data_IF_614510897687
#
_entry.id   IF_614510897687
#
_cell.length_a   1.000
_cell.length_b   1.000
_cell.length_c   1.000
_cell.angle_alpha   90.00
_cell.angle_beta   90.00
_cell.angle_gamma   90.00
#
_symmetry.space_group_name_H-M   'P 1'
#
loop_
_entity.id
_entity.type
_entity.pdbx_description
1 polymer ?
#
# COMPACT_ATOMS: atom_id res chain seq x y z
N UNK A 1 -4.76 2.83 -15.79
CA UNK A 1 -5.34 1.16 -15.22
C UNK A 1 -5.14 1.56 -13.83
N UNK A 2 -6.39 0.85 -13.04
CA UNK A 2 -6.66 0.87 -11.24
C UNK A 2 -7.13 2.26 -11.14
N UNK A 3 -7.82 3.27 -11.56
CA UNK A 3 -8.62 4.80 -11.05
C UNK A 3 -9.89 4.09 -10.28
N UNK A 4 -10.52 3.26 -11.20
CA UNK A 4 -11.69 2.50 -10.69
C UNK A 4 -11.55 2.01 -9.09
N UNK A 5 -10.57 1.17 -9.55
CA UNK A 5 -10.10 0.16 -7.91
C UNK A 5 -10.00 1.17 -6.89
N UNK A 6 -9.26 2.60 -7.29
CA UNK A 6 -8.76 3.33 -6.36
C UNK A 6 -9.75 4.15 -5.40
N UNK A 7 -10.81 4.19 -6.50
CA UNK A 7 -12.13 4.99 -6.00
C UNK A 7 -12.71 4.29 -5.13
N UNK A 8 -12.52 2.77 -4.92
CA UNK A 8 -13.38 1.48 -3.96
C UNK A 8 -12.65 1.56 -2.84
N UNK A 9 -11.23 1.68 -2.79
CA UNK A 9 -10.34 1.52 -1.62
C UNK A 9 -10.86 2.36 -0.33
N UNK A 10 -11.13 3.08 -0.10
CA UNK A 10 -11.68 4.34 0.85
C UNK A 10 -12.92 3.29 1.91
N UNK A 11 -13.55 2.72 1.21
CA UNK A 11 -14.79 1.84 1.65
C UNK A 11 -13.92 -0.06 2.38
N UNK A 12 -12.94 -0.03 2.04
CA UNK A 12 -12.35 -0.83 2.53
C UNK A 12 -12.05 -0.42 4.27
N UNK A 13 -12.58 -0.82 5.73
CA UNK A 13 -11.89 -0.38 7.14
C UNK A 13 -10.44 -0.90 7.27
N UNK A 14 -10.04 1.10 7.37
CA UNK A 14 -8.04 0.43 7.91
C UNK A 14 -7.96 -0.48 8.74
N UNK A 15 -8.99 -1.03 9.76
CA UNK A 15 -8.68 -2.44 10.68
C UNK A 15 -9.00 -3.48 10.01
N UNK A 16 -9.19 -3.30 8.53
CA UNK A 16 -9.23 -4.46 7.98
C UNK A 16 -8.22 -4.41 6.64
N UNK A 17 -7.39 -3.56 6.65
CA UNK A 17 -6.58 -3.45 5.39
C UNK A 17 -5.07 -3.88 5.67
N UNK A 18 -4.83 -4.56 4.54
CA UNK A 18 -3.42 -4.92 4.66
C UNK A 18 -2.40 -4.67 3.46
N UNK A 19 -1.57 -4.55 3.38
CA UNK A 19 -0.46 -3.88 1.90
C UNK A 19 0.43 -5.08 1.50
N UNK A 20 0.86 -4.84 0.23
CA UNK A 20 1.91 -6.10 -0.25
C UNK A 20 2.48 -5.61 -1.41
N UNK A 21 3.51 -5.87 -1.95
CA UNK A 21 4.03 -5.29 -3.43
C UNK A 21 4.09 -6.33 -4.53
N UNK A 22 3.33 -7.60 -4.02
CA UNK A 22 3.10 -8.69 -5.13
C UNK A 22 4.97 -8.59 -6.22
N UNK A 23 5.95 -8.68 -5.17
CA UNK A 23 7.52 -8.24 -5.47
C UNK A 23 7.52 -9.94 -6.19
N UNK A 24 8.07 -10.56 -7.54
CA UNK A 24 8.75 -9.09 -8.49
C UNK A 24 7.52 -8.58 -9.18
N UNK A 25 6.61 -8.50 -9.14
CA UNK A 25 5.59 -7.87 -10.07
C UNK A 25 5.10 -6.58 -9.68
N UNK A 26 4.23 -5.75 -10.73
CA UNK A 26 3.73 -4.52 -9.94
C UNK A 26 4.27 -3.37 -9.58
N UNK A 27 5.53 -3.23 -10.04
CA UNK A 27 5.91 -1.93 -9.81
C UNK A 27 5.25 -0.75 -9.69
N UNK A 28 5.14 -0.35 -8.44
CA UNK A 28 4.21 1.17 -8.31
C UNK A 28 4.53 2.68 -8.87
N UNK A 29 3.41 3.05 -9.93
CA UNK A 29 3.83 3.75 -11.30
C UNK A 29 3.68 5.21 -10.49
N UNK A 30 3.61 5.52 -9.37
CA UNK A 30 3.88 7.25 -8.51
C UNK A 30 5.50 6.93 -7.90
N UNK A 31 6.39 5.78 -7.89
CA UNK A 31 7.66 5.92 -7.87
C UNK A 31 8.56 6.54 -8.97
N UNK A 32 9.62 7.90 -8.89
CA UNK A 32 10.39 8.29 -9.72
C UNK A 32 10.67 7.53 -10.31
N UNK A 33 11.45 8.43 -11.69
CA UNK A 33 12.31 7.45 -12.68
C UNK A 33 13.63 7.92 -12.07
N UNK A 34 14.70 6.56 -12.86
CA UNK A 34 14.22 5.45 -13.77
C UNK A 34 13.87 4.38 -12.62
N UNK A 35 12.53 3.47 -13.08
CA UNK A 35 12.17 2.44 -13.11
C UNK A 35 13.03 1.12 -13.00
N UNK A 36 13.21 0.20 -11.85
CA UNK A 36 14.08 -0.77 -11.44
C UNK A 36 13.08 -1.86 -12.53
N UNK A 37 13.74 -2.38 -12.85
CA UNK A 37 13.65 -4.05 -13.89
C UNK A 37 12.50 -5.11 -12.79
N UNK A 38 12.33 -4.87 -11.55
CA UNK A 38 11.59 -5.51 -10.95
C UNK A 38 11.41 -4.96 -10.05
N UNK A 39 9.99 -5.29 -9.11
CA UNK A 39 9.36 -4.52 -7.79
C UNK A 39 9.99 -5.50 -6.79
N UNK A 40 10.25 -5.00 -6.05
CA UNK A 40 10.66 -5.31 -4.28
C UNK A 40 10.23 -5.16 -3.22
N UNK A 41 9.80 -6.03 -1.92
CA UNK A 41 9.64 -5.26 -1.20
C UNK A 41 9.88 -3.71 -0.29
N UNK A 42 11.13 -3.27 -0.85
CA UNK A 42 11.42 -2.06 -0.97
C UNK A 42 10.93 -0.73 -1.05
N UNK A 43 9.38 -1.43 -2.23
CA UNK A 43 9.11 -0.39 -2.63
C UNK A 43 7.78 -0.21 -1.94
N UNK A 44 7.37 -1.25 -0.86
CA UNK A 44 6.34 -0.80 -0.18
C UNK A 44 5.76 0.32 0.27
N UNK A 45 6.71 1.36 0.71
CA UNK A 45 6.24 3.19 0.85
C UNK A 45 5.80 3.27 -0.34
N UNK A 46 5.84 3.27 -1.34
CA UNK A 46 5.09 4.24 -2.71
C UNK A 46 3.75 3.58 -2.82
N UNK A 47 3.35 2.34 -2.30
CA UNK A 47 1.88 1.59 -1.71
C UNK A 47 1.45 2.72 -0.78
N UNK A 48 2.10 3.01 0.42
CA UNK A 48 1.56 3.24 1.28
C UNK A 48 1.10 4.87 0.99
N UNK A 49 2.11 5.71 0.44
CA UNK A 49 1.60 7.11 -0.03
C UNK A 49 0.58 6.74 -0.95
N UNK A 50 0.21 6.38 -1.74
CA UNK A 50 -0.73 6.11 -2.85
C UNK A 50 -2.60 5.93 -1.85
N UNK A 51 -2.12 4.98 -0.59
CA UNK A 51 -3.05 4.96 -0.07
C UNK A 51 -3.23 6.10 0.94
N UNK A 52 -2.66 6.52 1.24
CA UNK A 52 -2.64 7.96 2.25
C UNK A 52 -2.84 8.88 1.25
N UNK A 53 -2.85 9.38 -0.06
CA UNK A 53 -3.86 9.90 -0.34
C UNK A 53 -5.37 9.77 -0.98
N UNK A 54 -5.98 8.54 -1.33
CA UNK A 54 -6.74 7.57 -1.16
C UNK A 54 -7.63 7.75 0.03
N UNK A 55 -7.78 7.69 1.32
CA UNK A 55 -8.08 7.36 2.51
C UNK A 55 -8.04 9.23 3.43
N UNK A 56 -7.54 10.00 2.77
CA UNK A 56 -7.16 11.37 3.33
C UNK A 56 -6.51 11.42 4.52
N UNK A 57 -5.47 10.50 4.71
CA UNK A 57 -5.06 9.96 6.14
C UNK A 57 -3.27 10.30 5.69
N UNK A 58 -2.51 10.74 7.28
CA UNK A 58 -1.55 10.50 7.00
C UNK A 58 -0.57 9.11 6.46
N UNK A 59 0.75 8.98 6.12
CA UNK A 59 1.32 7.01 5.66
C UNK A 59 1.58 6.88 6.63
N UNK A 60 2.21 7.47 8.09
CA UNK A 60 2.36 6.51 9.35
C UNK A 60 0.87 6.15 10.03
N UNK A 61 -0.56 6.59 9.30
CA UNK A 61 -1.61 6.49 9.96
C UNK A 61 -2.06 5.01 9.12
N UNK A 62 -1.88 4.86 8.15
CA UNK A 62 -1.91 3.71 7.00
C UNK A 62 -0.61 2.91 7.20
N UNK A 63 0.51 3.13 7.79
CA UNK A 63 1.62 2.33 7.89
C UNK A 63 0.96 1.67 9.85
N UNK A 64 0.58 2.46 10.75
CA UNK A 64 0.05 1.63 11.78
C UNK A 64 -0.61 1.17 11.57
N UNK A 65 -1.37 1.47 11.18
CA UNK A 65 -3.21 -0.01 10.98
C UNK A 65 -2.49 -0.78 10.64
N UNK A 66 -1.90 -1.01 9.37
CA UNK A 66 -1.69 -2.34 8.57
C UNK A 66 -0.66 -3.06 8.91
N UNK A 67 0.43 -2.65 9.80
CA UNK A 67 1.57 -3.29 10.97
C UNK A 67 0.53 -3.92 12.07
N UNK A 68 -0.66 -3.41 12.75
CA UNK A 68 -1.31 -3.56 13.73
C UNK A 68 -2.07 -5.16 13.03
N UNK A 69 -2.89 -4.80 12.12
CA UNK A 69 -3.43 -5.74 11.35
C UNK A 69 -2.96 -6.60 10.75
N UNK A 70 -1.65 -6.54 10.57
CA UNK A 70 -0.10 -7.87 9.90
C UNK A 70 -0.26 -8.37 11.40
N UNK A 71 0.08 -7.83 12.05
CA UNK A 71 0.70 -8.48 13.68
C UNK A 71 -0.09 -9.22 14.12
N UNK A 72 -1.85 -8.98 14.27
CA UNK A 72 -3.02 -9.66 14.17
C UNK A 72 -3.47 -11.07 14.14
N UNK A 73 -3.42 -11.03 12.61
CA UNK A 73 -3.75 -11.81 11.54
C UNK A 73 -2.77 -13.17 11.99
N UNK A 74 -1.31 -12.40 11.48
CA UNK A 74 -0.20 -13.52 11.59
C UNK A 74 0.29 -13.96 13.29
N UNK A 75 0.01 -13.36 13.95
CA UNK A 75 0.14 -13.60 15.50
C UNK A 75 1.48 -13.31 15.68
N UNK A 76 2.07 -12.14 15.26
CA UNK A 76 3.66 -12.09 15.22
C UNK A 76 4.06 -10.75 16.65
#
# INVERSE_FOLDING_TARGET
>A
RGKDLAKLIPHIPLDRLLIETDAPFLLPRNMPRPWPSQNEPSCLPYVVKKLAECYSVSADEIAKHTAENAKKLFKL
#
